data_IF_239331054416
#
_entry.id   IF_239331054416
#
_cell.length_a   1.000
_cell.length_b   1.000
_cell.length_c   1.000
_cell.angle_alpha   90.00
_cell.angle_beta   90.00
_cell.angle_gamma   90.00
#
_symmetry.space_group_name_H-M   'P 1'
#
loop_
_entity.id
_entity.type
_entity.pdbx_description
1 polymer ?
#
# COMPACT_ATOMS: atom_id res chain seq x y z
N UNK A 1 5.34 8.02 -21.19
CA UNK A 1 6.82 7.45 -22.18
C UNK A 1 8.27 8.42 -22.94
N UNK A 2 9.06 8.30 -21.63
CA UNK A 2 9.89 9.05 -22.05
C UNK A 2 11.49 8.29 -21.96
N UNK A 3 11.61 6.94 -21.17
CA UNK A 3 12.70 6.15 -20.86
C UNK A 3 12.73 5.42 -22.33
N UNK A 4 12.30 4.72 -23.70
CA UNK A 4 12.68 4.34 -24.46
C UNK A 4 13.22 5.38 -25.52
N UNK A 5 12.78 7.03 -25.28
CA UNK A 5 13.36 8.39 -26.01
C UNK A 5 14.83 8.26 -25.74
N UNK A 6 14.86 8.42 -24.25
CA UNK A 6 16.20 8.22 -23.75
C UNK A 6 16.96 7.64 -24.18
N UNK A 7 16.86 6.16 -24.04
CA UNK A 7 17.51 5.09 -24.67
C UNK A 7 18.22 5.26 -25.90
N UNK A 8 17.21 6.26 -27.26
CA UNK A 8 17.75 6.01 -28.76
C UNK A 8 18.92 7.55 -28.50
N UNK A 9 18.95 7.90 -27.44
CA UNK A 9 20.01 8.96 -27.51
C UNK A 9 20.92 8.66 -26.85
N UNK A 10 21.21 7.26 -26.49
CA UNK A 10 22.26 6.81 -26.12
C UNK A 10 23.23 6.25 -26.93
N UNK A 11 24.43 6.01 -26.99
CA UNK A 11 25.70 4.82 -27.34
C UNK A 11 24.76 3.55 -27.22
N UNK A 12 24.54 2.66 -28.01
CA UNK A 12 24.20 1.74 -28.12
C UNK A 12 22.34 1.05 -27.07
N UNK A 13 21.99 2.24 -27.37
CA UNK A 13 20.73 2.58 -26.51
C UNK A 13 20.11 1.02 -26.48
N UNK A 14 19.82 0.58 -28.20
CA UNK A 14 18.85 -1.02 -27.86
C UNK A 14 19.46 -2.03 -27.18
N UNK A 15 20.93 -1.95 -26.44
CA UNK A 15 21.47 -2.92 -25.61
C UNK A 15 20.40 -2.89 -24.35
N UNK A 16 20.52 -1.49 -24.07
CA UNK A 16 20.30 -0.38 -22.82
C UNK A 16 18.50 -0.84 -22.51
N UNK A 17 17.89 -0.61 -23.76
CA UNK A 17 16.73 -1.41 -23.87
C UNK A 17 16.60 -2.47 -23.19
N UNK A 18 16.91 -3.67 -23.98
CA UNK A 18 16.78 -4.77 -23.85
C UNK A 18 16.66 -5.13 -22.29
N UNK A 19 18.15 -4.79 -22.01
CA UNK A 19 17.99 -5.19 -20.49
C UNK A 19 17.64 -4.31 -19.56
N UNK A 20 17.12 -3.31 -19.81
CA UNK A 20 16.33 -2.44 -18.80
C UNK A 20 14.94 -3.28 -18.80
N UNK A 21 13.88 -3.86 -20.02
CA UNK A 21 12.87 -4.55 -20.03
C UNK A 21 12.64 -5.73 -19.78
N UNK A 22 13.38 -6.30 -19.80
CA UNK A 22 14.06 -7.53 -18.84
C UNK A 22 14.26 -7.60 -17.61
N UNK A 23 14.95 -6.48 -17.02
CA UNK A 23 14.91 -6.20 -15.45
C UNK A 23 13.65 -6.20 -15.14
N UNK A 24 12.97 -4.96 -15.80
CA UNK A 24 11.51 -5.09 -15.16
C UNK A 24 10.12 -5.70 -15.77
N UNK A 25 10.69 -6.58 -16.54
CA UNK A 25 9.59 -7.64 -16.50
C UNK A 25 10.07 -9.00 -15.40
N UNK A 26 11.16 -9.20 -15.18
CA UNK A 26 11.63 -10.19 -14.11
C UNK A 26 11.22 -9.54 -12.69
N UNK A 27 11.00 -7.99 -12.67
CA UNK A 27 10.65 -7.58 -11.35
C UNK A 27 9.18 -6.99 -10.98
N UNK A 28 8.56 -7.54 -12.03
CA UNK A 28 7.36 -7.59 -12.12
C UNK A 28 6.59 -8.82 -11.92
N UNK A 29 7.47 -9.86 -12.62
CA UNK A 29 7.12 -10.94 -12.17
C UNK A 29 7.16 -11.36 -10.45
N UNK A 30 8.28 -11.25 -10.06
CA UNK A 30 8.31 -11.42 -8.62
C UNK A 30 7.02 -10.77 -7.83
N UNK A 31 7.13 -9.53 -7.95
CA UNK A 31 6.03 -8.43 -7.58
C UNK A 31 4.88 -9.22 -7.67
N UNK A 32 4.19 -9.83 -8.42
CA UNK A 32 3.17 -10.09 -8.61
C UNK A 32 2.51 -11.57 -8.20
N UNK A 33 3.95 -12.18 -8.38
CA UNK A 33 4.04 -13.91 -7.30
C UNK A 33 3.84 -13.64 -5.77
N UNK A 34 3.97 -12.87 -5.14
CA UNK A 34 4.24 -12.08 -4.04
C UNK A 34 2.40 -11.96 -3.80
N UNK A 35 1.99 -11.17 -4.74
CA UNK A 35 1.10 -10.31 -4.22
C UNK A 35 -0.50 -11.60 -4.87
N UNK A 36 -0.19 -12.77 -5.25
CA UNK A 36 -0.66 -13.50 -5.66
C UNK A 36 -1.23 -14.42 -4.87
N UNK A 37 -0.11 -14.74 -3.81
CA UNK A 37 0.31 -15.89 -2.61
C UNK A 37 -0.63 -15.08 -1.82
N UNK A 38 -0.43 -13.82 -1.16
CA UNK A 38 -1.69 -13.75 -0.08
C UNK A 38 -2.75 -14.35 -0.64
N UNK A 39 -3.71 -14.14 -1.78
CA UNK A 39 -4.78 -14.59 -1.89
C UNK A 39 -4.82 -16.14 -2.02
N UNK A 40 -4.11 -16.60 -2.83
CA UNK A 40 -3.73 -17.74 -2.95
C UNK A 40 -3.89 -18.62 -0.65
N UNK A 41 -3.02 -18.21 -0.33
CA UNK A 41 -3.06 -18.68 1.10
C UNK A 41 -4.00 -18.46 1.89
N UNK A 42 -4.95 -16.89 1.88
CA UNK A 42 -6.03 -17.01 2.52
C UNK A 42 -7.43 -18.05 1.66
N UNK A 43 -7.12 -17.91 0.47
CA UNK A 43 -7.87 -19.54 0.14
C UNK A 43 -7.62 -20.82 0.63
N UNK A 44 -6.55 -21.30 0.99
CA UNK A 44 -6.52 -22.79 1.65
C UNK A 44 -6.61 -22.20 2.47
N UNK A 45 -6.48 -21.19 3.76
CA UNK A 45 -6.25 -21.13 5.02
C UNK A 45 -7.83 -21.21 5.67
N UNK A 46 -8.59 -20.49 5.14
CA UNK A 46 -9.61 -19.41 5.31
C UNK A 46 -10.86 -20.44 4.36
N UNK A 47 -10.64 -20.82 3.57
CA UNK A 47 -11.75 -21.64 2.89
C UNK A 47 -11.30 -23.11 2.21
N UNK A 48 -10.37 -23.32 2.76
CA UNK A 48 -10.12 -24.91 2.67
C UNK A 48 -10.15 -25.57 1.50
N UNK A 49 -9.48 -24.57 0.50
CA UNK A 49 -9.06 -25.29 -1.31
C UNK A 49 -8.34 -25.32 -1.18
N UNK A 50 -7.48 -26.64 -1.99
CA UNK A 50 -6.25 -27.19 -2.55
C UNK A 50 -5.30 -25.80 -3.30
N UNK A 51 -4.38 -25.62 -2.47
CA UNK A 51 -3.76 -25.19 -3.50
C UNK A 51 -3.73 -25.02 -4.80
N UNK A 52 -3.46 -25.86 -5.47
CA UNK A 52 -3.83 -25.91 -6.94
C UNK A 52 -5.21 -25.54 -7.13
N UNK A 53 -6.11 -25.58 -6.60
CA UNK A 53 -7.23 -25.19 -7.28
C UNK A 53 -7.38 -23.41 -6.97
N UNK A 54 -6.73 -22.99 -6.13
CA UNK A 54 -6.73 -21.25 -5.21
C UNK A 54 -6.03 -20.93 -6.06
N UNK A 55 -4.84 -21.23 -6.88
CA UNK A 55 -4.15 -20.56 -7.83
C UNK A 55 -4.31 -20.41 -8.98
N UNK A 56 -4.74 -21.68 -9.66
CA UNK A 56 -5.48 -21.38 -10.95
C UNK A 56 -6.72 -20.62 -10.41
N UNK A 57 -7.70 -20.85 -9.65
CA UNK A 57 -9.22 -19.72 -9.67
C UNK A 57 -8.83 -18.37 -9.20
N UNK A 58 -7.50 -17.94 -8.55
CA UNK A 58 -7.02 -16.50 -8.82
C UNK A 58 -6.84 -16.27 -9.48
N UNK A 59 -5.48 -17.08 -10.62
CA UNK A 59 -5.04 -16.75 -11.93
C UNK A 59 -6.11 -16.87 -12.82
N UNK A 60 -7.17 -17.38 -13.24
CA UNK A 60 -8.12 -17.05 -14.13
C UNK A 60 -8.78 -15.79 -14.33
N UNK A 61 -9.05 -15.57 -13.11
CA UNK A 61 -10.02 -14.11 -12.18
C UNK A 61 -8.98 -12.70 -12.52
N UNK A 62 -7.82 -12.85 -12.23
CA UNK A 62 -7.02 -12.49 -12.75
C UNK A 62 -6.78 -11.66 -13.74
N UNK A 63 -6.62 -12.73 -14.97
CA UNK A 63 -6.42 -12.64 -16.44
C UNK A 63 -7.43 -12.54 -16.96
N UNK A 64 -8.84 -12.22 -16.92
CA UNK A 64 -9.67 -12.14 -16.86
C UNK A 64 -10.20 -10.16 -16.61
N UNK A 65 -9.91 -9.93 -15.60
CA UNK A 65 -9.85 -8.50 -14.68
C UNK A 65 -8.66 -7.72 -15.49
N UNK A 66 -7.52 -8.29 -15.87
CA UNK A 66 -6.69 -7.47 -16.74
C UNK A 66 -6.53 -7.31 -17.76
N UNK A 67 -7.12 -8.38 -18.71
CA UNK A 67 -7.80 -8.07 -19.92
C UNK A 67 -9.23 -7.65 -20.70
N UNK A 68 -9.64 -7.28 -19.37
CA UNK A 68 -10.82 -6.01 -19.57
C UNK A 68 -10.60 -4.61 -19.16
N UNK A 69 -9.85 -4.45 -18.64
CA UNK A 69 -9.09 -3.38 -18.03
C UNK A 69 -7.78 -2.91 -19.11
N UNK A 70 -7.32 -3.88 -19.91
CA UNK A 70 -6.33 -3.48 -20.95
C UNK A 70 -6.94 -3.22 -22.37
N UNK A 71 -8.58 -4.31 -22.61
CA UNK A 71 -9.15 -3.81 -23.61
C UNK A 71 -9.74 -2.17 -23.28
N UNK A 72 -10.24 -1.61 -21.97
CA UNK A 72 -10.73 -0.64 -22.01
C UNK A 72 -9.56 0.67 -22.40
N UNK A 73 -8.53 0.63 -22.28
CA UNK A 73 -7.56 1.54 -23.52
C UNK A 73 -7.52 1.62 -24.75
N UNK A 74 -8.92 0.40 -25.30
CA UNK A 74 -8.69 0.56 -27.15
C UNK A 74 -10.11 0.15 -26.98
N UNK A 75 -10.24 -1.12 -27.77
CA UNK A 75 -11.73 -1.44 -27.86
C UNK A 75 -12.97 -1.02 -27.41
N UNK A 76 -12.80 -1.17 -25.88
CA UNK A 76 -13.80 -0.71 -24.81
C UNK A 76 -13.53 1.19 -24.72
N UNK A 77 -12.81 1.61 -24.86
CA UNK A 77 -12.60 3.25 -24.27
C UNK A 77 -13.68 3.79 -24.48
N UNK A 78 -14.80 3.34 -25.15
CA UNK A 78 -16.60 3.97 -24.95
C UNK A 78 -17.36 3.30 -24.03
N UNK A 79 -16.53 2.25 -23.24
CA UNK A 79 -17.41 1.95 -22.53
C UNK A 79 -17.21 2.24 -20.65
N UNK A 80 -17.54 3.67 -20.89
CA UNK A 80 -17.89 4.56 -19.77
C UNK A 80 -18.80 4.30 -19.11
N UNK A 81 -18.63 4.30 -17.43
CA UNK A 81 -19.77 4.57 -16.23
C UNK A 81 -19.64 5.48 -15.34
N UNK A 82 -20.22 6.32 -15.43
CA UNK A 82 -19.63 8.30 -15.17
C UNK A 82 -18.60 8.89 -15.52
N UNK A 83 -18.37 8.47 -16.63
CA UNK A 83 -17.46 9.19 -16.81
C UNK A 83 -15.60 8.34 -17.30
N UNK A 84 -15.74 7.31 -16.43
CA UNK A 84 -15.30 6.00 -16.35
C UNK A 84 -14.40 5.06 -17.23
N UNK A 85 -13.82 4.76 -17.62
CA UNK A 85 -13.75 3.64 -18.57
C UNK A 85 -13.16 2.21 -16.78
N UNK A 86 -13.54 0.75 -17.59
CA UNK A 86 -12.94 0.06 -16.46
C UNK A 86 -11.69 -0.16 -16.07
N UNK A 87 -10.82 0.40 -16.58
CA UNK A 87 -9.48 0.28 -16.01
C UNK A 87 -9.32 1.48 -14.66
N UNK A 88 -10.00 3.36 -15.54
CA UNK A 88 -10.00 4.08 -14.35
C UNK A 88 -10.94 3.85 -12.98
N UNK A 89 -12.60 2.88 -13.36
CA UNK A 89 -13.00 2.60 -11.83
C UNK A 89 -12.42 1.64 -10.89
N UNK A 90 -11.79 0.32 -11.46
CA UNK A 90 -10.47 -0.46 -10.76
C UNK A 90 -9.06 0.62 -10.13
N UNK A 91 -8.87 1.84 -10.82
CA UNK A 91 -7.78 2.26 -10.11
C UNK A 91 -8.55 2.93 -9.37
N UNK A 92 -9.54 3.40 -9.49
CA UNK A 92 -10.41 4.52 -8.35
C UNK A 92 -10.65 3.84 -7.00
N UNK A 93 -11.11 2.60 -7.36
CA UNK A 93 -12.08 1.90 -6.14
C UNK A 93 -10.11 1.07 -5.04
N UNK A 94 -9.75 0.75 -6.06
CA UNK A 94 -8.56 0.26 -5.52
C UNK A 94 -7.18 1.13 -4.63
N UNK A 95 -6.97 2.67 -5.90
CA UNK A 95 -5.99 3.39 -5.05
C UNK A 95 -6.74 4.73 -4.23
N UNK A 96 -8.32 5.29 -4.12
CA UNK A 96 -8.55 5.91 -3.58
C UNK A 96 -9.19 5.56 -2.20
N UNK A 97 -9.57 3.83 -2.30
CA UNK A 97 -10.62 3.24 -1.08
C UNK A 97 -9.65 2.43 -0.33
N UNK A 98 -9.58 1.47 -1.49
CA UNK A 98 -8.73 -0.38 -0.85
C UNK A 98 -8.07 0.40 0.06
N UNK A 99 -6.62 0.60 -0.75
CA UNK A 99 -5.35 1.21 -0.49
C UNK A 99 -4.96 2.10 1.08
N UNK A 100 -5.81 3.27 1.13
CA UNK A 100 -5.82 3.93 2.56
C UNK A 100 -6.72 3.10 3.37
N UNK A 101 -7.86 2.75 3.40
CA UNK A 101 -8.72 2.12 4.09
C UNK A 101 -7.82 0.60 4.73
N UNK A 102 -7.38 -0.03 3.51
CA UNK A 102 -6.78 -1.14 4.25
C UNK A 102 -5.42 -1.39 5.01
N UNK A 103 -4.83 -0.13 4.77
CA UNK A 103 -3.18 0.56 5.64
C UNK A 103 -4.14 1.08 6.87
N UNK A 104 -4.82 1.98 7.04
CA UNK A 104 -5.33 2.62 8.02
C UNK A 104 -5.95 1.08 9.75
N UNK A 105 -7.07 0.12 8.97
CA UNK A 105 -6.72 -0.93 9.35
C UNK A 105 -5.70 -1.55 9.80
N UNK A 106 -4.90 -1.87 9.25
CA UNK A 106 -3.58 -2.63 9.35
C UNK A 106 -2.75 -2.01 10.58
N UNK A 107 -3.11 -0.64 10.39
CA UNK A 107 -2.08 0.35 11.38
C UNK A 107 -2.73 0.44 12.73
N UNK A 108 -4.49 0.17 12.57
CA UNK A 108 -5.00 0.42 13.53
C UNK A 108 -4.84 -0.84 14.69
N UNK A 109 -5.13 -2.02 13.89
CA UNK A 109 -5.04 -2.89 13.99
C UNK A 109 -3.37 -3.45 14.88
N UNK A 110 -2.30 -3.36 14.61
CA UNK A 110 -1.01 -3.28 14.79
C UNK A 110 -0.90 -1.98 15.99
N UNK A 111 -0.56 -1.02 15.92
CA UNK A 111 -0.72 0.34 16.92
C UNK A 111 -1.63 0.08 18.15
N UNK A 112 -3.10 -0.37 18.46
CA UNK A 112 -4.15 -0.05 19.23
C UNK A 112 -4.43 -1.33 19.91
N UNK A 113 -4.50 -2.51 19.16
CA UNK A 113 -5.57 -3.55 19.38
C UNK A 113 -4.93 -4.94 19.72
N UNK A 114 -3.39 -5.33 19.05
CA UNK A 114 -2.16 -6.38 19.34
C UNK A 114 -1.82 -5.65 20.48
N UNK A 115 -1.10 -7.00 21.18
CA UNK A 115 -0.40 -6.45 22.41
C UNK A 115 1.03 -6.18 21.91
N UNK A 116 1.38 -4.83 22.66
CA UNK A 116 2.88 -4.70 22.56
C UNK A 116 4.09 -5.66 22.81
N UNK A 117 3.63 -6.73 23.77
CA UNK A 117 4.71 -7.60 24.17
C UNK A 117 4.84 -8.80 23.25
N UNK A 118 4.04 -9.17 22.54
CA UNK A 118 4.19 -10.05 21.57
C UNK A 118 4.60 -9.56 20.37
N UNK A 119 4.64 -8.32 20.12
CA UNK A 119 5.54 -7.32 18.77
C UNK A 119 7.24 -7.35 19.66
N UNK A 120 7.43 -6.82 20.81
CA UNK A 120 8.51 -6.96 21.38
C UNK A 120 9.10 -8.43 21.48
N UNK A 121 9.19 -9.55 21.29
CA UNK A 121 9.45 -10.83 21.84
C UNK A 121 9.68 -11.04 20.03
N UNK A 122 8.87 -11.16 19.06
CA UNK A 122 9.02 -10.91 17.35
C UNK A 122 10.00 -10.44 16.85
N UNK A 123 9.89 -8.76 16.93
CA UNK A 123 10.83 -7.61 16.69
C UNK A 123 12.38 -7.75 17.20
N UNK A 124 12.17 -8.54 17.80
CA UNK A 124 13.78 -8.33 18.59
C UNK A 124 14.27 -7.36 18.85
N UNK A 125 13.96 -6.21 19.18
CA UNK A 125 13.96 -4.40 19.20
C UNK A 125 14.58 -3.98 20.67
N UNK A 126 15.33 -3.46 20.44
CA UNK A 126 15.40 -2.69 21.89
C UNK A 126 14.77 -2.04 22.53
N UNK A 127 14.43 -1.63 23.79
CA UNK A 127 13.30 -0.73 24.48
C UNK A 127 13.22 0.23 23.92
N UNK A 128 14.16 1.76 23.09
CA UNK A 128 13.99 3.06 22.74
C UNK A 128 13.46 2.23 21.15
N UNK A 129 13.94 1.52 20.48
CA UNK A 129 13.65 1.23 18.97
C UNK A 129 12.17 0.39 19.04
N UNK A 130 11.87 -0.36 19.83
CA UNK A 130 10.17 -0.71 20.01
C UNK A 130 9.31 0.61 20.71
N UNK A 131 9.69 1.64 21.29
CA UNK A 131 9.26 2.63 21.82
C UNK A 131 8.85 3.44 20.73
N UNK A 132 9.81 3.77 19.98
CA UNK A 132 10.02 4.26 18.02
C UNK A 132 9.17 3.91 16.97
N UNK A 133 9.49 2.57 17.29
CA UNK A 133 8.43 1.64 16.35
C UNK A 133 6.90 2.05 16.52
N UNK A 134 6.61 1.70 18.24
CA UNK A 134 5.07 1.69 18.50
C UNK A 134 4.56 3.41 18.59
N UNK A 135 5.44 4.15 18.22
CA UNK A 135 4.85 5.94 17.81
C UNK A 135 5.00 5.58 16.50
N UNK A 136 5.58 5.48 15.66
CA UNK A 136 5.31 5.61 14.36
C UNK A 136 4.14 4.70 13.98
N UNK A 137 3.67 3.87 14.20
CA UNK A 137 2.71 2.81 13.90
C UNK A 137 1.39 3.28 14.97
N UNK A 138 1.40 4.21 15.64
CA UNK A 138 0.62 4.39 16.75
C UNK A 138 -0.22 6.06 15.96
N UNK A 139 0.86 6.87 15.85
CA UNK A 139 0.59 8.21 15.60
C UNK A 139 0.99 8.41 14.30
N UNK A 140 2.33 8.54 13.79
CA UNK A 140 2.41 8.90 12.61
C UNK A 140 1.79 8.84 11.54
N UNK A 141 2.03 6.90 11.10
CA UNK A 141 1.24 6.01 10.17
C UNK A 141 -0.12 6.57 10.25
N UNK A 142 -1.21 6.67 11.25
CA UNK A 142 -2.50 6.87 10.64
C UNK A 142 -2.65 8.48 10.45
N UNK A 143 -2.07 9.19 11.10
CA UNK A 143 -1.62 10.52 10.19
C UNK A 143 -1.53 10.52 8.73
N UNK A 144 -0.63 10.06 8.28
CA UNK A 144 0.01 10.03 7.30
C UNK A 144 -1.09 9.38 6.45
N UNK A 145 -1.62 8.79 6.42
CA UNK A 145 -2.79 7.41 6.02
C UNK A 145 -4.35 8.76 5.88
N UNK A 146 -4.02 8.95 6.92
CA UNK A 146 -5.63 9.98 6.60
C UNK A 146 -5.33 11.45 6.03
N UNK A 147 -3.76 12.09 5.76
CA UNK A 147 -3.92 12.80 5.42
C UNK A 147 -4.13 12.48 3.69
N UNK A 148 -3.35 11.56 3.01
CA UNK A 148 -3.26 10.87 1.89
C UNK A 148 -4.52 10.24 1.77
N UNK A 149 -5.34 10.23 2.14
CA UNK A 149 -6.92 9.33 1.93
C UNK A 149 -7.58 10.99 1.86
N UNK A 150 -7.37 11.61 2.60
CA UNK A 150 -8.45 13.09 2.21
C UNK A 150 -8.15 13.54 1.10
N UNK A 151 -6.78 13.77 0.70
CA UNK A 151 -6.16 14.11 -0.63
C UNK A 151 -6.81 13.20 -1.75
N UNK A 152 -6.69 12.22 -1.45
CA UNK A 152 -7.50 11.23 -2.78
C UNK A 152 -8.65 11.01 -3.09
N UNK A 153 -9.39 11.38 -1.55
CA UNK A 153 -10.93 11.49 -1.82
C UNK A 153 -11.57 13.07 -2.72
N UNK A 154 -10.10 13.73 -2.55
CA UNK A 154 -10.81 15.07 -3.64
C UNK A 154 -11.12 16.34 -2.54
N UNK A 155 -11.43 15.95 -1.03
CA UNK A 155 -11.91 16.72 -0.38
C UNK A 155 -11.27 18.49 0.30
N UNK A 156 -9.83 17.79 0.26
CA UNK A 156 -8.81 18.84 -0.13
C UNK A 156 -7.40 18.95 -0.24
N UNK A 157 -6.81 19.73 -1.28
CA UNK A 157 -5.32 19.20 -1.72
C UNK A 157 -4.61 19.62 -0.43
N UNK A 158 -3.88 18.21 -0.22
CA UNK A 158 -2.93 18.60 0.93
C UNK A 158 -1.62 18.46 0.53
N UNK A 159 -0.94 19.97 -0.46
CA UNK A 159 0.85 19.55 -0.06
C UNK A 159 1.49 20.20 0.92
N UNK A 160 2.19 18.94 1.07
CA UNK A 160 3.08 18.52 2.54
C UNK A 160 4.18 19.61 1.96
N UNK A 161 4.86 20.58 1.61
CA UNK A 161 5.32 21.80 1.30
C UNK A 161 4.65 22.66 1.86
N UNK A 162 3.36 23.46 2.30
CA UNK A 162 3.02 24.26 2.37
C UNK A 162 2.42 23.60 4.25
N UNK A 163 2.36 22.60 4.20
CA UNK A 163 1.12 21.86 5.15
C UNK A 163 1.85 21.42 6.45
N UNK A 164 3.09 21.04 5.94
CA UNK A 164 4.33 20.33 6.91
C UNK A 164 4.39 20.65 8.72
N UNK A 165 3.93 22.26 8.67
CA UNK A 165 3.82 22.53 10.47
C UNK A 165 2.64 22.42 10.90
N UNK A 166 1.63 22.54 10.54
CA UNK A 166 0.21 22.17 10.96
C UNK A 166 0.39 20.71 10.95
N UNK A 167 0.57 19.95 9.96
CA UNK A 167 0.66 17.96 10.40
C UNK A 167 1.64 17.76 11.49
N UNK A 168 2.79 18.60 11.95
CA UNK A 168 3.20 18.43 13.09
C UNK A 168 2.65 19.07 14.11
N UNK A 169 2.31 19.93 14.48
CA UNK A 169 1.47 20.54 15.11
C UNK A 169 -0.09 19.23 15.20
N UNK A 170 -0.63 19.03 14.62
CA UNK A 170 -1.57 17.55 15.00
C UNK A 170 -1.08 16.95 15.45
N UNK A 171 0.35 16.27 15.14
CA UNK A 171 0.86 14.88 15.35
C UNK A 171 1.43 15.23 16.84
N UNK A 172 2.10 16.25 17.06
CA UNK A 172 2.09 16.93 18.79
C UNK A 172 1.06 16.51 19.42
N UNK A 173 -0.10 17.15 18.97
CA UNK A 173 -1.58 17.01 19.59
C UNK A 173 -2.20 15.73 19.79
N UNK A 174 -1.89 15.08 19.02
CA UNK A 174 -2.38 13.86 19.09
C UNK A 174 -1.38 12.76 19.88
N UNK A 175 -0.50 12.79 19.79
CA UNK A 175 1.01 11.96 20.94
C UNK A 175 0.72 12.61 22.17
N UNK A 176 0.43 14.06 22.37
CA UNK A 176 0.40 14.57 23.90
C UNK A 176 -1.19 13.81 24.05
N UNK A 177 -2.19 14.02 23.45
CA UNK A 177 -3.48 13.06 23.99
C UNK A 177 -3.33 11.75 23.82
N UNK A 178 -2.76 11.34 23.01
CA UNK A 178 -2.58 9.67 22.90
C UNK A 178 -1.63 9.14 24.34
N UNK A 179 -0.56 9.87 25.01
CA UNK A 179 0.18 9.27 25.95
C UNK A 179 -0.54 9.86 27.30
N UNK A 180 -1.12 11.09 27.30
CA UNK A 180 -1.81 11.23 28.70
C UNK A 180 -3.11 10.48 29.07
N UNK A 181 -3.98 9.92 28.04
CA UNK A 181 -4.67 8.89 27.67
C UNK A 181 -4.67 7.16 28.00
N UNK A 182 -3.37 7.32 27.36
CA UNK A 182 -2.91 5.73 27.92
C UNK A 182 -1.27 5.73 27.52
N UNK A 183 -0.90 5.86 29.02
CA UNK A 183 0.89 6.02 28.94
C UNK A 183 1.30 4.71 28.28
N UNK A 184 1.51 3.84 27.60
CA UNK A 184 2.12 2.67 27.01
C UNK A 184 3.64 2.94 26.26
N UNK A 185 3.88 4.43 25.90
CA UNK A 185 4.99 4.87 25.00
C UNK A 185 5.92 5.22 26.43
N UNK A 186 5.84 5.48 27.65
CA UNK A 186 6.24 5.65 28.91
C UNK A 186 6.77 4.49 29.05
N UNK A 187 5.70 3.28 29.36
CA UNK A 187 5.92 2.37 30.16
C UNK A 187 7.15 1.27 29.57
N UNK A 188 7.07 1.39 28.16
CA UNK A 188 7.85 0.91 27.03
C UNK A 188 9.72 1.36 27.21
N UNK A 189 9.26 2.55 27.65
CA UNK A 189 11.15 3.06 27.92
C UNK A 189 11.34 3.20 29.49
N UNK A 190 10.57 2.34 30.49
CA UNK A 190 11.08 2.42 31.42
C UNK A 190 11.40 1.26 31.92
N UNK A 191 11.04 0.35 31.28
CA UNK A 191 11.49 -1.08 31.57
C UNK A 191 12.50 -2.05 29.90
#
# INVERSE_FOLDING_TARGET
MSLPLAFQAMPMGTLFGILFFVMLSMAALTSSISMVEATVSWLCDNKGLSRRAAAWGTGIVLWLISTMAMLSFNLGADWTLAGRHFFDWLDYLTSRWMMPLGGLGMVLLAGFVLKSETFRDELGLSPRWHALWLFMVRYVSPLGILVIFVDALGVARIEFATHWPWLLAVLALVTLIGELASPRLRRTLAG
#
